data_IF_588623948468
#
_entry.id   IF_588623948468
#
_cell.length_a   1.000
_cell.length_b   1.000
_cell.length_c   1.000
_cell.angle_alpha   90.00
_cell.angle_beta   90.00
_cell.angle_gamma   90.00
#
_symmetry.space_group_name_H-M   'P 1'
#
loop_
_entity.id
_entity.type
_entity.pdbx_description
1 polymer ?
#
# COMPACT_ATOMS: atom_id res chain seq x y z
N UNK A 1 -9.11 -30.18 11.24
CA UNK A 1 -9.16 -28.42 11.53
C UNK A 1 -7.88 -27.62 10.82
N UNK A 2 -8.79 -26.91 10.01
CA UNK A 2 -7.96 -26.14 9.50
C UNK A 2 -8.21 -24.63 9.86
N UNK A 3 -7.26 -24.49 10.72
CA UNK A 3 -7.28 -22.97 11.61
C UNK A 3 -5.42 -22.78 11.16
N UNK A 4 -5.12 -22.73 10.28
CA UNK A 4 -4.15 -21.29 9.83
C UNK A 4 -4.61 -19.95 10.33
N UNK A 5 -4.18 -19.67 11.72
CA UNK A 5 -4.62 -18.50 12.47
C UNK A 5 -3.55 -17.42 11.48
N UNK A 6 -3.94 -17.01 10.29
CA UNK A 6 -3.79 -15.38 9.75
C UNK A 6 -3.35 -15.05 10.76
N UNK A 7 -1.91 -15.03 11.25
CA UNK A 7 -1.56 -13.79 12.00
C UNK A 7 -1.72 -12.68 12.00
N UNK A 8 -2.24 -12.08 12.73
CA UNK A 8 -2.60 -10.78 12.49
C UNK A 8 -1.91 -9.71 13.10
N UNK A 9 -0.41 -9.90 12.69
CA UNK A 9 0.44 -8.62 12.98
C UNK A 9 1.57 -8.81 11.63
N UNK A 10 1.09 -8.63 10.77
CA UNK A 10 2.50 -7.86 9.75
C UNK A 10 1.26 -6.20 9.64
N UNK A 11 1.27 -5.42 10.62
CA UNK A 11 1.09 -4.20 10.11
C UNK A 11 1.99 -3.84 9.34
N UNK A 12 1.25 -3.53 7.98
CA UNK A 12 2.49 -3.14 6.93
C UNK A 12 3.00 -1.68 7.54
N UNK A 13 4.15 -1.73 7.45
CA UNK A 13 4.09 -0.03 7.85
C UNK A 13 3.91 1.05 6.89
N UNK A 14 3.05 0.76 5.70
CA UNK A 14 2.96 1.43 4.46
C UNK A 14 1.25 1.08 5.05
N UNK A 15 0.18 1.00 5.58
CA UNK A 15 -0.93 0.28 6.05
C UNK A 15 -1.52 1.90 6.04
N UNK A 16 -0.96 2.96 6.52
CA UNK A 16 -1.61 4.06 6.74
C UNK A 16 -1.49 4.90 5.25
N UNK A 17 -0.79 4.93 4.69
CA UNK A 17 0.04 5.32 3.10
C UNK A 17 -1.65 4.39 2.41
N UNK A 18 -1.33 2.94 1.95
CA UNK A 18 -2.47 2.55 1.61
C UNK A 18 -4.04 2.93 1.85
N UNK A 19 -4.45 3.31 2.94
CA UNK A 19 -5.44 3.86 3.42
C UNK A 19 -5.68 4.95 2.83
N UNK A 20 -4.87 5.82 3.03
CA UNK A 20 -5.14 7.29 2.34
C UNK A 20 -4.95 7.18 0.89
N UNK A 21 -4.34 6.39 -0.17
CA UNK A 21 -5.33 6.02 -1.28
C UNK A 21 -6.13 5.54 -1.75
N UNK A 22 -6.27 4.29 -0.51
CA UNK A 22 -7.90 4.13 -0.87
C UNK A 22 -9.53 4.81 -0.34
N UNK A 23 -8.88 5.48 1.10
CA UNK A 23 -10.05 6.43 0.90
C UNK A 23 -9.85 7.68 -0.48
N UNK A 24 -8.88 7.84 -0.60
CA UNK A 24 -8.79 8.62 -1.78
C UNK A 24 -9.50 8.15 -3.31
N UNK A 25 -10.02 6.67 -3.42
CA UNK A 25 -9.99 6.05 -4.52
C UNK A 25 -11.81 6.47 -4.34
N UNK A 26 -12.39 5.68 -2.97
CA UNK A 26 -13.49 5.30 -2.70
C UNK A 26 -14.29 6.65 -2.67
N UNK A 27 -13.86 7.85 -2.06
CA UNK A 27 -13.78 9.01 -2.49
C UNK A 27 -14.76 9.43 -3.88
N UNK A 28 -13.72 9.54 -4.49
CA UNK A 28 -13.69 9.72 -5.82
C UNK A 28 -14.83 8.96 -6.47
N UNK A 29 -14.57 7.75 -6.31
CA UNK A 29 -15.37 6.92 -6.93
C UNK A 29 -17.09 7.49 -6.40
N UNK A 30 -17.23 7.60 -5.10
CA UNK A 30 -18.56 8.16 -4.72
C UNK A 30 -18.94 9.68 -5.91
N UNK A 31 -17.81 10.27 -5.48
CA UNK A 31 -17.74 11.89 -6.34
C UNK A 31 -18.06 11.68 -8.03
N UNK A 32 -17.77 10.97 -8.22
CA UNK A 32 -17.54 11.19 -9.94
C UNK A 32 -18.03 10.09 -10.67
N UNK A 33 -18.51 8.96 -10.24
CA UNK A 33 -18.98 8.00 -10.68
C UNK A 33 -17.69 6.57 -11.31
N UNK A 34 -16.77 7.25 -10.93
CA UNK A 34 -15.70 6.45 -11.26
C UNK A 34 -14.38 7.46 -11.16
N UNK A 35 -12.91 6.37 -11.04
CA UNK A 35 -12.10 7.30 -11.49
C UNK A 35 -11.94 7.54 -12.81
N UNK A 36 -11.79 8.35 -13.46
CA UNK A 36 -11.83 8.58 -14.74
C UNK A 36 -10.38 8.63 -15.70
N UNK A 37 -9.79 8.96 -14.79
CA UNK A 37 -8.57 9.21 -15.62
C UNK A 37 -7.02 8.44 -14.61
N UNK A 38 -7.39 7.91 -13.77
CA UNK A 38 -6.40 7.36 -13.15
C UNK A 38 -5.80 8.58 -12.11
N UNK A 39 -5.59 9.69 -12.45
CA UNK A 39 -4.61 10.42 -11.42
C UNK A 39 -4.97 11.11 -10.24
N UNK A 40 -6.26 10.93 -9.78
CA UNK A 40 -6.72 11.31 -9.10
C UNK A 40 -6.26 11.03 -7.56
N UNK A 41 -5.62 10.46 -7.21
CA UNK A 41 -4.75 9.57 -6.14
C UNK A 41 -3.07 9.19 -5.96
N UNK A 42 -2.75 9.56 -7.09
CA UNK A 42 -1.38 9.76 -7.82
C UNK A 42 -0.47 9.82 -6.59
N UNK A 43 -0.63 10.96 -5.51
CA UNK A 43 0.26 11.25 -4.86
C UNK A 43 0.01 10.30 -3.48
N UNK A 44 -1.13 9.85 -3.26
CA UNK A 44 -0.77 8.63 -2.52
C UNK A 44 -0.53 7.78 -2.49
N UNK A 45 -0.85 6.84 -4.23
CA UNK A 45 -0.04 5.35 -3.74
C UNK A 45 1.49 5.90 -4.90
N UNK A 46 1.89 7.09 -4.42
CA UNK A 46 3.07 7.47 -4.50
C UNK A 46 3.53 7.13 -3.17
N UNK A 47 3.35 8.00 -2.68
CA UNK A 47 3.59 7.44 -0.85
C UNK A 47 3.49 6.23 -0.46
N UNK A 48 2.23 5.59 -0.63
CA UNK A 48 2.48 3.98 -0.56
C UNK A 48 3.56 3.33 -1.05
N UNK A 49 3.86 3.54 -2.40
CA UNK A 49 4.81 2.80 -3.48
C UNK A 49 6.38 3.00 -2.79
N UNK A 50 6.73 4.37 -2.03
CA UNK A 50 7.61 5.27 -1.59
C UNK A 50 7.93 4.30 -0.31
N UNK A 51 6.93 4.44 0.71
CA UNK A 51 7.35 3.85 2.01
C UNK A 51 7.30 2.17 1.63
N UNK A 52 6.58 1.66 0.75
CA UNK A 52 7.35 -0.06 0.34
C UNK A 52 8.75 -0.20 -0.10
N UNK A 53 9.30 0.81 -1.18
CA UNK A 53 10.78 1.01 -1.35
C UNK A 53 11.53 1.19 -0.60
N UNK A 54 11.23 2.02 0.38
CA UNK A 54 11.80 2.21 1.63
C UNK A 54 12.18 1.37 2.64
N UNK A 55 10.52 0.83 3.04
CA UNK A 55 11.31 -0.60 4.00
C UNK A 55 11.03 -2.12 3.01
N UNK A 56 11.36 -2.35 1.69
CA UNK A 56 11.97 -3.29 0.88
C UNK A 56 13.29 -2.77 1.11
N UNK A 57 14.36 -1.85 1.11
CA UNK A 57 15.52 -1.37 1.87
C UNK A 57 15.98 -2.34 2.77
N UNK A 58 14.85 -1.69 3.59
CA UNK A 58 15.48 -2.32 5.52
C UNK A 58 15.44 -3.83 5.42
N UNK A 59 14.54 -4.23 4.41
CA UNK A 59 14.83 -5.93 4.68
C UNK A 59 16.12 -5.92 3.76
N UNK A 60 16.83 -6.56 4.60
CA UNK A 60 18.70 -6.87 3.92
C UNK A 60 18.35 -7.93 2.80
N UNK A 61 17.87 -7.56 1.73
CA UNK A 61 17.99 -8.32 1.01
C UNK A 61 19.25 -9.00 0.80
N UNK A 62 19.69 -10.40 1.38
CA UNK A 62 20.81 -11.27 1.43
C UNK A 62 21.41 -11.79 -0.16
N UNK A 63 21.52 -10.42 -1.00
CA UNK A 63 21.66 -10.32 -2.29
C UNK A 63 22.34 -9.89 -2.79
N UNK A 64 23.76 -9.46 -2.14
CA UNK A 64 25.35 -9.58 -2.10
C UNK A 64 25.91 -10.02 -1.21
N UNK A 65 26.45 -10.81 -1.43
CA UNK A 65 27.27 -11.97 -0.90
C UNK A 65 28.04 -12.26 -2.74
N UNK A 66 28.84 -11.50 -3.20
CA UNK A 66 29.76 -11.83 -4.11
C UNK A 66 31.43 -11.91 -3.69
#
# INVERSE_FOLDING_TARGET
MGNTASTPDAVDPCADALQAYLTCVEAKNKESGGLRDGDECVEEIKVYKQCRQDNKKKKPTAAEAK
#
